data_IF_980990744749
#
_entry.id   IF_980990744749
#
_cell.length_a   1.000
_cell.length_b   1.000
_cell.length_c   1.000
_cell.angle_alpha   90.00
_cell.angle_beta   90.00
_cell.angle_gamma   90.00
#
_symmetry.space_group_name_H-M   'P 1'
#
loop_
_entity.id
_entity.type
_entity.pdbx_description
1 polymer ?
#
# COMPACT_ATOMS: atom_id res chain seq x y z
N UNK A 1 -18.32 15.14 11.24
CA UNK A 1 -17.35 13.49 12.09
C UNK A 1 -17.38 12.43 11.04
N UNK A 2 -16.77 12.18 9.84
CA UNK A 2 -16.93 11.17 9.04
C UNK A 2 -16.88 9.64 9.80
N UNK A 3 -18.30 9.45 9.30
CA UNK A 3 -18.02 7.85 9.96
C UNK A 3 -18.04 6.96 8.68
N UNK A 4 -17.16 6.21 8.64
CA UNK A 4 -16.74 4.95 7.55
C UNK A 4 -17.83 3.76 8.18
N UNK A 5 -18.44 3.31 7.33
CA UNK A 5 -19.81 1.95 7.07
C UNK A 5 -18.81 0.88 6.33
N UNK A 6 -19.05 0.20 7.11
CA UNK A 6 -18.97 -1.68 6.65
C UNK A 6 -19.98 -2.31 6.24
N UNK A 7 -20.36 -2.55 5.24
CA UNK A 7 -21.62 -3.42 5.00
C UNK A 7 -20.70 -4.98 4.91
N UNK A 8 -21.02 -6.11 5.98
CA UNK A 8 -20.63 -7.18 5.67
C UNK A 8 -21.32 -7.87 4.94
N UNK A 9 -22.44 -8.18 4.79
CA UNK A 9 -23.48 -9.04 3.76
C UNK A 9 -22.95 -8.82 2.45
N UNK A 10 -22.66 -7.55 1.76
CA UNK A 10 -22.73 -6.87 0.81
C UNK A 10 -20.87 -7.41 0.23
N UNK A 11 -20.10 -6.92 1.49
CA UNK A 11 -18.64 -6.74 1.43
C UNK A 11 -18.38 -5.49 1.24
N UNK A 12 -18.83 -4.64 0.88
CA UNK A 12 -18.91 -3.08 0.16
C UNK A 12 -18.46 -2.00 1.81
N UNK A 13 -17.63 -1.59 1.09
CA UNK A 13 -17.20 0.18 2.57
C UNK A 13 -17.15 0.64 1.83
N UNK A 14 -18.02 1.91 2.26
CA UNK A 14 -18.15 3.45 2.15
C UNK A 14 -17.58 4.05 3.26
N UNK A 15 -16.84 5.56 2.29
CA UNK A 15 -16.69 6.29 3.31
C UNK A 15 -17.32 7.94 2.60
N UNK A 16 -17.15 9.08 3.71
CA UNK A 16 -16.77 10.45 3.08
C UNK A 16 -15.60 10.50 3.20
N UNK A 17 -15.31 11.03 1.79
CA UNK A 17 -13.85 11.69 1.56
C UNK A 17 -13.56 12.91 1.43
N UNK A 18 -13.65 14.19 2.37
CA UNK A 18 -13.51 15.59 2.54
C UNK A 18 -15.49 15.95 2.20
N UNK A 19 -15.68 17.06 2.18
CA UNK A 19 -16.76 17.41 1.84
C UNK A 19 -17.55 17.03 1.34
N UNK A 20 -17.85 16.91 -0.13
CA UNK A 20 -18.53 16.47 -1.32
C UNK A 20 -18.16 15.49 -2.12
N UNK A 21 -17.42 14.07 -1.13
CA UNK A 21 -17.26 13.05 -2.20
C UNK A 21 -17.55 11.94 -1.00
N UNK A 22 -18.40 11.21 -1.51
CA UNK A 22 -18.61 9.44 -1.20
C UNK A 22 -17.88 8.45 -1.79
N UNK A 23 -17.01 7.95 -1.14
CA UNK A 23 -16.30 6.93 -1.69
C UNK A 23 -17.07 4.97 -1.03
N UNK A 24 -17.19 4.55 -2.59
CA UNK A 24 -17.76 3.18 -2.07
C UNK A 24 -16.82 2.17 -2.98
N UNK A 25 -16.39 1.20 -2.34
CA UNK A 25 -15.61 -0.16 -2.85
C UNK A 25 -16.20 -1.34 -2.38
N UNK A 26 -16.02 -2.16 -3.03
CA UNK A 26 -16.40 -3.55 -2.79
C UNK A 26 -16.02 -4.61 -3.93
N UNK A 27 -15.19 -4.52 -4.89
CA UNK A 27 -14.45 -5.54 -5.80
C UNK A 27 -13.29 -5.58 -5.14
N UNK A 28 -12.75 -6.87 -5.92
CA UNK A 28 -11.57 -7.31 -5.16
C UNK A 28 -11.10 -8.87 -6.62
N UNK A 29 -9.85 -8.95 -7.68
CA UNK A 29 -9.84 -9.54 -8.74
C UNK A 29 -8.40 -9.86 -8.99
N UNK A 30 -7.99 -11.45 -9.44
CA UNK A 30 -7.21 -11.53 -9.99
C UNK A 30 -7.08 -11.26 -11.02
N UNK A 31 -6.69 -10.33 -11.92
CA UNK A 31 -6.75 -10.05 -13.15
C UNK A 31 -5.22 -9.35 -13.81
N UNK A 32 -4.26 -9.59 -13.23
CA UNK A 32 -3.04 -9.15 -13.59
C UNK A 32 -3.04 -7.63 -13.46
N UNK A 33 -2.00 -7.17 -14.37
CA UNK A 33 -2.17 -5.58 -14.69
C UNK A 33 -3.44 -4.85 -14.83
N UNK A 34 -4.58 -5.49 -15.22
CA UNK A 34 -5.61 -5.02 -16.02
C UNK A 34 -6.38 -3.94 -15.44
N UNK A 35 -6.58 -2.66 -15.95
CA UNK A 35 -7.05 -1.66 -15.31
C UNK A 35 -8.58 -1.01 -15.62
N UNK A 36 -8.77 -2.36 -16.92
CA UNK A 36 -10.00 -1.98 -17.82
C UNK A 36 -11.42 -1.89 -16.39
N UNK A 37 -12.16 -0.92 -16.20
CA UNK A 37 -13.40 -0.48 -16.01
C UNK A 37 -14.53 -1.14 -16.23
N UNK A 38 -15.00 -2.99 -16.00
CA UNK A 38 -16.21 -3.27 -16.13
C UNK A 38 -17.74 -2.62 -15.64
N UNK A 39 -18.72 -2.57 -16.58
CA UNK A 39 -19.78 -1.88 -16.00
C UNK A 39 -20.72 -2.53 -15.16
N UNK A 40 -20.30 -3.92 -15.19
CA UNK A 40 -20.70 -4.65 -14.33
C UNK A 40 -20.21 -5.18 -13.51
N UNK A 41 -19.12 -4.93 -12.84
CA UNK A 41 -18.47 -4.39 -11.49
C UNK A 41 -18.41 -3.58 -10.65
N UNK A 42 -19.24 -2.43 -11.44
CA UNK A 42 -19.46 -1.33 -11.17
C UNK A 42 -21.06 -0.68 -10.20
N UNK A 43 -22.04 -1.15 -11.44
CA UNK A 43 -23.76 -1.40 -11.14
C UNK A 43 -24.00 -1.97 -9.91
N UNK A 44 -23.80 -3.07 -8.82
CA UNK A 44 -23.51 -3.19 -7.84
C UNK A 44 -23.25 -2.39 -6.69
N UNK A 45 -22.23 -1.74 -6.66
CA UNK A 45 -21.94 -0.54 -5.95
C UNK A 45 -22.84 0.69 -6.09
N UNK A 46 -23.06 0.85 -7.25
CA UNK A 46 -23.94 2.04 -7.29
C UNK A 46 -25.43 1.73 -7.45
N UNK A 47 -26.28 0.42 -7.01
CA UNK A 47 -27.38 0.10 -7.29
C UNK A 47 -27.44 -0.14 -5.48
N UNK A 48 -26.09 -0.33 -4.56
CA UNK A 48 -25.70 -0.49 -3.16
C UNK A 48 -26.46 1.12 -2.89
N UNK A 49 -25.34 2.15 -3.21
CA UNK A 49 -25.87 3.43 -2.93
C UNK A 49 -27.18 4.00 -3.31
N UNK A 50 -27.97 3.69 -4.13
CA UNK A 50 -29.23 4.27 -4.27
C UNK A 50 -29.95 3.56 -3.25
N UNK A 51 -30.03 2.30 -2.70
CA UNK A 51 -30.55 1.74 -2.06
C UNK A 51 -30.80 2.34 -0.43
N UNK A 52 -29.36 2.71 -0.15
CA UNK A 52 -28.74 2.80 0.97
C UNK A 52 -28.87 4.51 1.46
N UNK A 53 -28.60 4.70 0.03
CA UNK A 53 -28.63 6.32 0.51
C UNK A 53 -29.25 7.16 -0.83
N UNK A 54 -30.59 7.08 -0.74
CA UNK A 54 -31.39 7.60 -1.71
C UNK A 54 -31.56 9.36 -1.82
N UNK A 55 -30.76 9.89 -1.33
CA UNK A 55 -30.70 10.97 -1.52
C UNK A 55 -29.33 11.74 -2.29
N UNK A 56 -28.35 10.84 -2.30
CA UNK A 56 -27.17 10.86 -2.90
C UNK A 56 -27.45 10.75 -5.06
N UNK A 57 -27.13 11.75 -5.80
CA UNK A 57 -26.67 11.66 -6.88
C UNK A 57 -25.77 10.50 -7.39
N UNK A 58 -26.37 9.37 -8.30
CA UNK A 58 -24.91 8.35 -8.52
C UNK A 58 -25.03 8.93 -10.12
N UNK A 59 -25.38 9.95 -10.93
CA UNK A 59 -24.94 10.08 -12.21
C UNK A 59 -23.86 10.86 -12.51
N UNK A 60 -22.84 11.11 -11.78
CA UNK A 60 -21.56 11.38 -11.99
C UNK A 60 -20.90 10.35 -11.18
N UNK A 61 -21.16 8.99 -10.86
CA UNK A 61 -20.06 8.23 -10.47
C UNK A 61 -18.87 8.03 -10.98
N UNK A 62 -17.53 8.15 -10.64
CA UNK A 62 -16.36 8.24 -11.24
C UNK A 62 -16.20 6.79 -11.15
N UNK A 63 -15.96 5.44 -11.72
CA UNK A 63 -15.53 4.28 -11.53
C UNK A 63 -13.23 4.63 -11.76
N UNK A 64 -12.82 3.93 -10.77
CA UNK A 64 -11.84 3.23 -11.34
C UNK A 64 -11.02 2.24 -10.39
N UNK A 65 -10.38 1.68 -11.20
CA UNK A 65 -9.54 0.25 -10.72
C UNK A 65 -7.92 0.34 -10.11
N UNK A 66 -7.49 0.03 -8.94
CA UNK A 66 -6.50 0.21 -8.64
C UNK A 66 -5.63 -1.41 -8.33
N UNK A 67 -4.32 -1.64 -8.52
CA UNK A 67 -3.33 -2.86 -8.42
C UNK A 67 -3.08 -2.80 -6.94
N UNK A 68 -3.08 -3.74 -5.90
CA UNK A 68 -2.77 -4.16 -5.02
C UNK A 68 -1.21 -5.16 -5.30
N UNK A 69 -0.27 -4.25 -4.48
CA UNK A 69 0.96 -4.59 -4.45
C UNK A 69 0.82 -6.03 -3.50
N UNK A 70 0.46 -7.53 -3.77
CA UNK A 70 0.58 -8.62 -2.75
C UNK A 70 1.31 -9.86 -2.82
N UNK A 71 1.81 -10.24 -2.22
CA UNK A 71 3.19 -11.17 -2.19
C UNK A 71 1.81 -12.51 -2.17
N UNK A 72 2.61 -13.94 -2.65
CA UNK A 72 2.18 -14.94 -2.55
C UNK A 72 1.36 -15.77 -0.87
N UNK A 73 2.45 -15.39 -0.16
CA UNK A 73 1.79 -15.36 1.35
C UNK A 73 1.23 -14.10 1.81
N UNK A 74 0.79 -13.36 1.30
CA UNK A 74 -0.33 -12.05 1.71
C UNK A 74 0.26 -11.18 2.65
N UNK A 75 1.89 -12.07 3.33
CA UNK A 75 3.05 -10.75 4.27
C UNK A 75 3.98 -9.79 2.99
N UNK A 76 4.18 -8.78 3.84
CA UNK A 76 4.67 -7.84 3.07
C UNK A 76 6.06 -8.09 3.05
N UNK A 77 6.86 -7.63 1.88
CA UNK A 77 8.48 -7.86 1.80
C UNK A 77 9.04 -6.42 2.52
N UNK A 78 9.44 -6.35 3.70
CA UNK A 78 10.15 -5.44 4.46
C UNK A 78 11.53 -5.89 4.72
N UNK A 79 12.71 -5.17 4.42
CA UNK A 79 13.92 -4.85 5.03
C UNK A 79 14.86 -5.31 4.24
N UNK A 80 16.07 -5.91 4.34
CA UNK A 80 17.06 -6.57 3.54
C UNK A 80 16.82 -7.16 2.44
N UNK A 81 17.63 -6.66 0.97
CA UNK A 81 17.13 -7.03 -0.45
C UNK A 81 18.60 -8.33 -0.52
N UNK A 82 18.48 -8.94 -1.67
CA UNK A 82 19.61 -10.00 -1.65
C UNK A 82 21.31 -9.44 -1.89
N UNK A 83 21.20 -7.92 -2.25
CA UNK A 83 22.05 -7.16 -2.90
C UNK A 83 22.46 -6.48 -1.70
N UNK A 84 23.99 -6.07 -1.44
CA UNK A 84 24.39 -4.83 -0.13
C UNK A 84 23.54 -3.61 -0.66
N UNK A 85 23.26 -3.08 0.39
CA UNK A 85 22.51 -1.79 -0.17
C UNK A 85 21.01 -1.56 -0.46
N UNK A 86 20.63 -2.61 -1.00
CA UNK A 86 19.18 -2.79 -1.51
C UNK A 86 18.46 -3.40 -0.18
N UNK A 87 17.27 -2.22 -0.20
CA UNK A 87 15.90 -2.87 0.63
C UNK A 87 15.11 -2.50 0.11
N UNK A 88 14.03 -3.84 0.89
CA UNK A 88 12.35 -3.58 0.42
C UNK A 88 11.54 -2.87 1.00
N UNK A 89 10.43 -2.14 0.79
CA UNK A 89 9.16 -1.94 1.40
C UNK A 89 7.94 -2.11 0.66
N UNK A 90 7.37 -3.20 0.18
CA UNK A 90 6.67 -3.74 -0.85
C UNK A 90 5.46 -4.95 -0.26
N UNK A 91 4.70 -5.10 -0.98
CA UNK A 91 3.47 -6.40 -0.85
C UNK A 91 2.87 -6.27 -0.08
N UNK A 92 2.23 -5.13 0.47
CA UNK A 92 1.02 -4.67 1.45
C UNK A 92 0.27 -5.00 1.50
N UNK A 93 -0.65 -5.38 -0.13
CA UNK A 93 -1.57 -5.38 -0.35
C UNK A 93 -2.77 -4.60 0.18
N UNK A 94 -4.18 -4.74 0.84
CA UNK A 94 -5.25 -3.86 1.43
C UNK A 94 -4.34 -2.99 2.34
N UNK A 95 -4.01 -3.37 3.10
CA UNK A 95 -3.10 -3.11 4.50
C UNK A 95 -2.44 -1.87 4.55
N UNK A 96 -1.98 -1.49 2.76
CA UNK A 96 -0.86 -1.01 3.11
C UNK A 96 -0.70 0.41 3.09
N UNK A 97 -2.13 1.16 3.17
CA UNK A 97 -2.31 2.72 4.23
C UNK A 97 -2.11 2.40 5.62
N UNK A 98 -2.75 0.97 6.62
CA UNK A 98 -2.57 0.58 7.82
C UNK A 98 -1.15 0.77 8.32
N UNK A 99 -0.36 -0.08 7.42
CA UNK A 99 0.82 -0.79 7.74
C UNK A 99 1.92 0.26 7.23
N UNK A 100 1.68 1.21 6.63
CA UNK A 100 2.83 2.48 5.92
C UNK A 100 3.52 2.64 6.75
N UNK A 101 3.76 3.25 8.33
CA UNK A 101 4.47 3.94 8.98
C UNK A 101 5.45 3.04 10.03
N UNK A 102 5.03 1.98 10.15
CA UNK A 102 5.46 1.08 10.68
C UNK A 102 6.41 0.37 9.89
N UNK A 103 6.48 -0.16 8.94
CA UNK A 103 7.18 -0.55 8.03
C UNK A 103 8.12 -0.10 7.82
N UNK A 104 7.82 1.52 7.17
CA UNK A 104 8.88 2.91 6.05
C UNK A 104 10.02 2.58 7.94
N UNK A 105 9.01 2.45 9.49
CA UNK A 105 10.32 2.88 10.52
C UNK A 105 11.12 1.78 10.00
N UNK A 106 10.45 0.87 10.61
CA UNK A 106 11.79 -0.69 10.48
C UNK A 106 12.64 -0.70 9.13
N UNK A 107 12.23 -0.19 8.33
CA UNK A 107 13.10 -0.23 7.06
C UNK A 107 13.86 0.83 7.06
N UNK A 108 13.78 2.12 7.69
CA UNK A 108 14.76 3.17 7.84
C UNK A 108 15.65 3.06 8.98
N UNK A 109 15.59 2.30 9.92
CA UNK A 109 16.34 1.55 10.84
C UNK A 109 17.83 0.56 10.34
N UNK A 110 17.04 0.12 9.77
CA UNK A 110 17.74 -0.87 8.70
C UNK A 110 19.05 -0.17 7.65
N UNK A 111 18.32 0.52 7.23
CA UNK A 111 19.31 1.15 6.33
C UNK A 111 19.99 2.47 7.40
N UNK A 112 20.22 2.89 8.00
CA UNK A 112 21.04 3.71 9.13
C UNK A 112 21.62 2.80 9.51
N UNK A 113 21.71 1.39 10.15
CA UNK A 113 22.56 0.90 10.36
C UNK A 113 23.50 0.31 9.62
N UNK A 114 23.47 0.21 8.35
CA UNK A 114 24.07 -0.66 7.30
C UNK A 114 25.00 1.24 6.94
N UNK A 115 24.69 2.24 7.21
CA UNK A 115 25.21 2.85 6.30
C UNK A 115 26.19 3.19 7.87
N UNK A 116 25.95 3.29 9.39
CA UNK A 116 26.48 3.52 10.38
C UNK A 116 28.03 2.82 10.09
N UNK A 117 27.30 1.11 9.97
CA UNK A 117 28.72 0.35 9.80
C UNK A 117 29.68 0.66 8.76
N UNK A 118 28.65 0.96 7.57
CA UNK A 118 29.73 1.36 6.20
C UNK A 118 31.14 2.50 6.82
N UNK A 119 30.40 3.51 7.42
CA UNK A 119 30.94 4.60 8.02
C UNK A 119 32.01 4.20 9.00
N UNK A 120 31.96 2.88 10.28
CA UNK A 120 32.67 2.70 10.71
C UNK A 120 33.78 2.16 10.25
N UNK A 121 33.45 1.10 9.00
CA UNK A 121 34.42 0.31 8.47
C UNK A 121 35.62 1.47 7.37
N UNK A 122 35.54 2.26 7.28
CA UNK A 122 36.36 3.41 6.69
C UNK A 122 37.43 3.65 7.22
N UNK A 123 37.51 4.33 8.84
CA UNK A 123 38.72 4.43 8.86
C UNK A 123 39.94 2.98 9.68
N UNK A 124 39.92 2.04 9.02
CA UNK A 124 40.67 0.84 8.72
C UNK A 124 41.86 0.49 7.86
N UNK A 125 41.21 1.65 6.57
CA UNK A 125 41.83 1.54 5.52
C UNK A 125 43.27 2.18 5.23
N UNK A 126 43.96 3.10 5.80
CA UNK A 126 44.91 4.22 5.81
C UNK A 126 45.82 3.38 6.66
N UNK A 127 45.66 2.01 7.54
CA UNK A 127 46.70 1.63 8.79
C UNK A 127 47.79 0.73 8.05
N UNK A 128 47.25 0.07 6.96
CA UNK A 128 48.33 -1.01 6.14
C UNK A 128 48.86 -0.53 5.43
N UNK A 129 49.88 0.16 5.45
CA UNK A 129 51.29 0.11 4.92
C UNK A 129 52.56 -0.70 5.35
N UNK A 130 52.98 -1.75 4.98
CA UNK A 130 54.04 -2.37 5.06
C UNK A 130 55.13 -1.32 5.48
N UNK A 131 55.69 -1.32 6.41
CA UNK A 131 56.74 -0.24 6.83
C UNK A 131 57.95 -1.25 6.30
N UNK A 132 58.59 -0.69 5.04
CA UNK A 132 60.01 -1.63 4.20
C UNK A 132 61.22 -1.28 5.42
N UNK A 133 61.76 -1.75 5.95
CA UNK A 133 63.19 -1.96 6.11
C UNK A 133 63.47 -3.41 7.19
#
# INVERSE_FOLDING_TARGET
>A
RSISLLDDRSKIVASRFGKDRFRIAGTAEFNGANKDIRADRIRPLVEWCERHFPGISTEHATPWAGLRPMTPSMLPRVGHGRKPGVFYNTGHGHLGWTLSAATARLVAEQVAAELGACRSGSTDLIGRLPRAA
#
